data_IF_786831295227
#
_entry.id   IF_786831295227
#
_cell.length_a   1.000
_cell.length_b   1.000
_cell.length_c   1.000
_cell.angle_alpha   90.00
_cell.angle_beta   90.00
_cell.angle_gamma   90.00
#
_symmetry.space_group_name_H-M   'P 1'
#
loop_
_entity.id
_entity.type
_entity.pdbx_description
1 polymer ?
#
# COMPACT_ATOMS: atom_id res chain seq x y z
N UNK A 1 -23.13 -25.20 36.71
CA UNK A 1 -21.73 -24.76 36.48
C UNK A 1 -20.76 -25.21 37.44
N UNK A 2 -20.88 -24.48 38.74
CA UNK A 2 -20.48 -24.72 39.89
C UNK A 2 -20.19 -25.99 40.39
N UNK A 3 -21.21 -26.73 40.53
CA UNK A 3 -21.15 -27.69 41.41
C UNK A 3 -20.21 -28.93 40.82
N UNK A 4 -20.40 -29.09 39.31
CA UNK A 4 -19.52 -29.62 38.12
C UNK A 4 -18.18 -29.94 38.57
N UNK A 5 -17.58 -28.17 38.34
CA UNK A 5 -16.40 -28.00 38.30
C UNK A 5 -16.03 -28.34 39.72
N UNK A 6 -17.30 -28.35 41.03
CA UNK A 6 -16.45 -29.03 42.07
C UNK A 6 -15.88 -30.53 42.44
N UNK A 7 -17.00 -30.85 41.93
CA UNK A 7 -17.19 -32.51 41.64
C UNK A 7 -15.81 -32.69 40.68
N UNK A 8 -15.68 -32.28 39.51
CA UNK A 8 -13.92 -32.38 38.76
C UNK A 8 -12.85 -32.01 39.80
N UNK A 9 -12.81 -30.91 40.59
CA UNK A 9 -11.43 -30.67 41.01
C UNK A 9 -11.26 -32.03 42.50
N UNK A 10 -12.19 -32.07 42.94
CA UNK A 10 -12.19 -33.88 43.65
C UNK A 10 -11.79 -34.73 43.00
N UNK A 11 -12.47 -35.14 41.97
CA UNK A 11 -11.86 -36.09 41.35
C UNK A 11 -10.36 -36.37 40.65
N UNK A 12 -9.51 -35.38 40.50
CA UNK A 12 -8.57 -34.61 40.16
C UNK A 12 -7.61 -35.08 41.09
N UNK A 13 -8.14 -34.49 41.95
CA UNK A 13 -7.13 -34.44 43.26
C UNK A 13 -6.90 -36.24 43.86
N UNK A 14 -8.33 -36.90 43.93
CA UNK A 14 -8.17 -38.32 44.34
C UNK A 14 -7.52 -38.88 43.49
N UNK A 15 -7.66 -38.85 41.96
CA UNK A 15 -6.45 -39.71 41.22
C UNK A 15 -5.31 -39.17 41.25
N UNK A 16 -4.87 -37.99 41.61
CA UNK A 16 -3.48 -37.51 41.66
C UNK A 16 -3.04 -38.42 43.08
N UNK A 17 -3.44 -38.20 44.24
CA UNK A 17 -3.12 -39.22 45.34
C UNK A 17 -3.17 -40.88 45.22
N UNK A 18 -3.72 -41.26 44.23
CA UNK A 18 -3.87 -42.25 43.49
C UNK A 18 -2.76 -42.59 43.08
N UNK A 19 -2.67 -42.22 42.05
CA UNK A 19 -1.59 -42.29 40.80
C UNK A 19 -0.23 -42.26 41.73
N UNK A 20 -0.10 -41.47 43.00
CA UNK A 20 1.58 -40.95 43.38
C UNK A 20 1.64 -42.62 44.04
N UNK A 21 0.62 -42.99 45.16
CA UNK A 21 0.53 -44.01 45.84
C UNK A 21 0.67 -45.54 44.82
N UNK A 22 0.30 -45.46 43.87
CA UNK A 22 0.79 -46.72 42.93
C UNK A 22 2.92 -46.62 42.24
N UNK A 23 2.98 -44.98 42.06
CA UNK A 23 4.07 -44.62 41.83
C UNK A 23 5.35 -44.85 42.86
N UNK A 24 5.11 -44.79 43.85
CA UNK A 24 5.69 -45.64 45.21
C UNK A 24 5.45 -47.04 45.42
N UNK A 25 4.63 -47.75 45.32
CA UNK A 25 4.27 -48.96 45.34
C UNK A 25 4.91 -49.73 44.26
N UNK A 26 6.09 -49.32 43.34
CA UNK A 26 6.12 -49.66 42.26
C UNK A 26 7.57 -48.74 41.82
N UNK A 27 8.57 -49.09 41.71
CA UNK A 27 9.64 -48.03 41.75
C UNK A 27 10.20 -47.94 40.28
N UNK A 28 10.10 -49.02 39.79
CA UNK A 28 10.15 -49.19 38.19
C UNK A 28 9.67 -48.53 37.50
N UNK A 29 8.29 -48.36 37.46
CA UNK A 29 7.89 -47.72 36.85
C UNK A 29 7.53 -46.14 37.16
N UNK A 30 8.14 -45.40 38.14
CA UNK A 30 8.63 -43.99 37.65
C UNK A 30 9.09 -43.56 37.43
N UNK A 31 10.42 -44.23 36.97
CA UNK A 31 11.08 -42.82 36.04
C UNK A 31 10.61 -42.71 34.66
N UNK A 32 10.83 -44.25 34.16
CA UNK A 32 9.94 -43.96 32.96
C UNK A 32 8.82 -43.14 32.62
N UNK A 33 7.73 -42.68 33.89
CA UNK A 33 6.70 -42.14 33.90
C UNK A 33 7.16 -40.63 34.08
N UNK A 34 8.01 -40.39 34.56
CA UNK A 34 8.25 -38.78 34.50
C UNK A 34 9.01 -38.71 32.97
N UNK A 35 9.79 -39.30 32.85
CA UNK A 35 10.44 -39.25 31.62
C UNK A 35 9.45 -38.86 30.54
N UNK A 36 8.08 -39.40 30.59
CA UNK A 36 7.24 -39.38 29.29
C UNK A 36 6.08 -38.58 29.53
N UNK A 37 6.27 -38.09 31.45
CA UNK A 37 5.34 -36.75 31.50
C UNK A 37 6.43 -35.82 30.75
N UNK A 38 7.87 -35.37 31.00
CA UNK A 38 8.33 -34.58 30.56
C UNK A 38 8.42 -34.15 29.42
N UNK A 39 8.98 -35.06 28.79
CA UNK A 39 8.43 -35.34 27.15
C UNK A 39 7.56 -34.43 26.81
N UNK A 40 6.47 -34.90 26.97
CA UNK A 40 5.00 -34.59 26.33
C UNK A 40 4.82 -33.46 26.62
N UNK A 41 5.03 -32.83 28.27
CA UNK A 41 5.08 -31.42 28.90
C UNK A 41 6.32 -30.29 28.37
N UNK A 42 7.07 -30.83 27.05
CA UNK A 42 7.77 -30.23 26.18
C UNK A 42 7.28 -30.26 24.91
N UNK A 43 6.75 -31.21 24.17
CA UNK A 43 6.13 -31.44 23.13
C UNK A 43 5.04 -30.47 23.11
N UNK A 44 4.02 -30.66 23.84
CA UNK A 44 2.93 -29.59 24.41
C UNK A 44 2.93 -27.99 24.37
N UNK A 45 4.05 -27.71 25.18
CA UNK A 45 4.83 -26.70 25.06
C UNK A 45 5.19 -26.02 23.47
N UNK A 46 5.68 -26.74 23.05
CA UNK A 46 6.56 -26.63 21.38
C UNK A 46 5.08 -26.53 20.99
N UNK A 47 4.09 -27.21 20.67
CA UNK A 47 2.72 -27.03 20.28
C UNK A 47 1.91 -25.90 20.29
N UNK A 48 1.94 -25.44 21.71
CA UNK A 48 1.04 -24.32 22.14
C UNK A 48 1.96 -23.21 21.34
N UNK A 49 3.53 -22.96 21.64
CA UNK A 49 4.25 -21.61 20.88
C UNK A 49 4.06 -21.76 19.58
N UNK A 50 3.93 -23.14 18.65
CA UNK A 50 3.99 -22.99 17.62
C UNK A 50 2.35 -22.83 16.54
N UNK A 51 1.52 -23.29 17.25
CA UNK A 51 0.16 -22.95 16.77
C UNK A 51 -0.15 -21.21 17.31
N UNK A 52 0.38 -20.25 18.20
CA UNK A 52 0.35 -19.39 18.47
C UNK A 52 1.42 -18.20 17.23
N UNK A 53 2.66 -18.83 17.31
CA UNK A 53 3.28 -18.59 16.32
C UNK A 53 3.47 -18.39 14.74
N UNK A 54 2.72 -19.36 14.56
CA UNK A 54 1.86 -19.55 13.16
C UNK A 54 1.47 -18.51 12.53
N UNK A 55 0.01 -17.86 12.75
CA UNK A 55 -0.36 -16.96 12.62
C UNK A 55 0.20 -15.75 12.54
N UNK A 56 1.01 -15.31 13.49
CA UNK A 56 1.68 -14.42 13.45
C UNK A 56 2.80 -13.89 12.39
N UNK A 57 3.36 -15.19 12.55
CA UNK A 57 4.61 -15.00 11.39
C UNK A 57 3.98 -15.04 9.98
N UNK A 58 2.55 -15.70 9.65
CA UNK A 58 1.75 -15.31 8.43
C UNK A 58 1.20 -13.96 8.02
N UNK A 59 1.01 -13.37 9.71
CA UNK A 59 0.40 -12.15 9.19
C UNK A 59 1.43 -10.87 9.02
N UNK A 60 2.57 -10.83 9.80
CA UNK A 60 3.70 -10.07 9.71
C UNK A 60 4.32 -10.32 7.92
N UNK A 61 4.73 -11.81 7.33
CA UNK A 61 4.93 -11.75 6.30
C UNK A 61 4.19 -11.14 5.27
N UNK A 62 2.31 -11.77 5.40
CA UNK A 62 1.75 -10.67 4.38
C UNK A 62 1.33 -9.65 4.32
N UNK A 63 1.82 -8.58 5.74
CA UNK A 63 1.94 -7.21 5.09
C UNK A 63 2.73 -6.86 4.60
N UNK A 64 4.29 -7.26 4.70
CA UNK A 64 5.38 -7.10 4.00
C UNK A 64 5.35 -7.37 2.44
N UNK A 65 4.24 -8.45 2.21
CA UNK A 65 4.21 -8.26 0.59
C UNK A 65 2.87 -7.26 0.23
N UNK A 66 2.01 -7.49 1.01
CA UNK A 66 0.97 -6.64 0.53
C UNK A 66 1.47 -5.41 0.50
N UNK A 67 2.22 -4.81 1.39
CA UNK A 67 2.98 -3.30 0.83
C UNK A 67 3.88 -3.08 -0.65
N UNK A 68 4.42 -3.82 -0.43
CA UNK A 68 5.18 -4.09 -1.82
C UNK A 68 4.39 -4.02 -2.72
N UNK A 69 3.25 -5.30 -2.89
CA UNK A 69 2.11 -4.90 -4.25
C UNK A 69 1.05 -3.99 -4.28
N UNK A 70 0.78 -3.41 -3.14
CA UNK A 70 0.57 -1.55 -3.29
C UNK A 70 1.23 -1.02 -4.13
N UNK A 71 2.27 -0.95 -3.58
CA UNK A 71 3.34 -0.06 -4.22
C UNK A 71 3.46 0.11 -5.31
N UNK A 72 3.59 -1.45 -5.93
CA UNK A 72 3.48 -1.63 -7.61
C UNK A 72 2.16 -0.93 -8.23
N UNK A 73 1.12 -1.53 -7.20
CA UNK A 73 -0.41 -0.92 -7.67
C UNK A 73 -0.40 0.41 -8.24
N UNK A 74 -0.17 1.00 -7.14
CA UNK A 74 0.28 2.62 -7.12
C UNK A 74 1.01 3.40 -8.17
N UNK A 75 2.33 2.36 -8.54
CA UNK A 75 2.99 3.45 -9.65
C UNK A 75 2.16 2.50 -11.04
N UNK A 76 1.39 1.46 -11.25
CA UNK A 76 0.86 1.06 -12.26
C UNK A 76 -0.45 2.21 -12.81
N UNK A 77 -1.39 2.51 -11.81
CA UNK A 77 -2.07 3.38 -11.32
C UNK A 77 -1.43 4.83 -11.62
N UNK A 78 -0.50 5.41 -11.68
CA UNK A 78 0.07 6.57 -11.80
C UNK A 78 0.42 6.64 -13.45
N UNK A 79 0.81 5.70 -13.97
CA UNK A 79 1.30 5.12 -15.32
C UNK A 79 -0.11 5.31 -16.20
N UNK A 80 -0.85 5.12 -16.13
CA UNK A 80 -2.52 5.08 -16.27
C UNK A 80 -2.91 6.21 -16.27
N UNK A 81 -2.92 6.94 -14.94
CA UNK A 81 -3.47 8.31 -14.96
C UNK A 81 -2.45 9.30 -16.06
N UNK A 82 -1.18 8.65 -16.33
CA UNK A 82 -0.42 9.74 -16.87
C UNK A 82 -0.69 9.49 -18.89
N UNK A 83 -1.24 8.18 -18.83
CA UNK A 83 -1.50 7.51 -20.12
C UNK A 83 -3.19 8.25 -20.57
N UNK A 84 -3.86 7.95 -19.58
CA UNK A 84 -4.95 9.31 -19.61
C UNK A 84 -5.23 10.54 -20.11
N UNK A 85 -4.17 11.25 -19.31
CA UNK A 85 -4.05 12.61 -19.31
C UNK A 85 -3.80 12.98 -20.57
N UNK A 86 -2.62 12.01 -21.37
CA UNK A 86 -2.17 12.14 -22.99
C UNK A 86 -3.38 11.70 -24.11
N UNK A 87 -3.98 10.76 -24.25
CA UNK A 87 -4.99 9.88 -24.58
C UNK A 87 -6.53 9.77 -24.54
N UNK A 88 -7.01 10.93 -23.12
CA UNK A 88 -7.83 10.34 -22.60
C UNK A 88 -9.12 9.07 -22.46
N UNK A 89 -7.97 8.30 -22.35
CA UNK A 89 -8.34 6.52 -21.97
C UNK A 89 -7.33 6.40 -21.84
N UNK A 90 -7.29 5.14 -21.00
CA UNK A 90 -6.64 3.78 -20.06
C UNK A 90 -6.12 2.76 -21.29
N UNK A 91 -5.07 2.24 -20.77
CA UNK A 91 -5.03 0.88 -21.83
C UNK A 91 -5.29 -0.18 -20.83
N UNK A 92 -5.41 -1.39 -21.99
CA UNK A 92 -5.59 -3.03 -21.27
C UNK A 92 -3.75 -3.35 -21.39
N UNK A 93 -2.76 -3.26 -22.40
CA UNK A 93 -2.03 -3.52 -22.61
C UNK A 93 -0.92 -3.15 -22.38
N UNK A 94 -0.07 -4.39 -21.54
CA UNK A 94 1.21 -4.02 -21.08
C UNK A 94 2.09 -3.59 -22.07
N UNK A 95 2.52 -4.17 -23.18
CA UNK A 95 3.49 -3.34 -24.33
C UNK A 95 3.16 -1.70 -24.24
N UNK A 96 1.82 -1.38 -24.18
CA UNK A 96 1.32 0.39 -24.95
C UNK A 96 1.99 1.09 -23.38
N UNK A 97 1.34 0.58 -22.75
CA UNK A 97 1.50 1.24 -21.04
C UNK A 97 3.43 1.30 -21.17
N UNK A 98 4.15 -0.28 -20.86
CA UNK A 98 5.24 0.10 -20.81
C UNK A 98 6.21 0.92 -22.12
N UNK A 99 5.65 1.08 -23.35
CA UNK A 99 6.22 1.72 -24.22
C UNK A 99 5.71 3.16 -24.35
N UNK A 100 4.74 3.85 -23.39
CA UNK A 100 4.46 4.81 -22.84
C UNK A 100 5.33 5.48 -22.22
N UNK A 101 5.53 5.29 -21.08
CA UNK A 101 6.05 5.44 -20.19
C UNK A 101 8.25 5.56 -20.22
N UNK A 102 8.47 4.58 -21.67
CA UNK A 102 10.05 4.39 -21.79
C UNK A 102 10.25 5.84 -22.91
N UNK A 103 9.14 5.93 -23.84
CA UNK A 103 9.51 6.65 -24.69
C UNK A 103 8.94 7.61 -24.60
N UNK A 104 7.83 7.95 -24.25
CA UNK A 104 6.65 9.07 -24.47
C UNK A 104 7.01 10.82 -23.28
N UNK A 105 6.31 11.39 -23.66
CA UNK A 105 6.96 12.77 -22.96
C UNK A 105 5.26 13.66 -22.67
N UNK A 106 4.98 14.00 -21.78
CA UNK A 106 3.62 14.66 -21.55
C UNK A 106 4.29 16.27 -21.21
N UNK A 107 3.26 16.86 -21.73
CA UNK A 107 3.49 18.56 -21.63
C UNK A 107 3.18 18.90 -19.91
N UNK A 108 4.36 19.62 -19.62
CA UNK A 108 4.38 20.36 -18.64
C UNK A 108 4.29 21.56 -18.62
N UNK A 109 3.30 22.26 -18.02
CA UNK A 109 2.84 24.26 -18.39
C UNK A 109 4.10 24.50 -16.96
N UNK A 110 5.01 25.46 -17.22
CA UNK A 110 5.72 26.40 -16.67
C UNK A 110 5.50 27.38 -16.25
N UNK A 111 5.11 28.31 -15.36
CA UNK A 111 4.41 29.94 -15.36
C UNK A 111 5.48 30.26 -14.75
N UNK A 112 6.11 31.06 -15.39
CA UNK A 112 7.54 31.67 -15.74
C UNK A 112 6.95 32.92 -14.88
N UNK A 113 7.14 33.91 -14.16
CA UNK A 113 7.16 35.30 -14.17
C UNK A 113 7.90 35.71 -13.39
N UNK A 114 8.89 37.04 -13.91
CA UNK A 114 9.88 37.64 -13.44
C UNK A 114 8.96 38.82 -12.03
N UNK A 115 9.63 38.31 -11.00
CA UNK A 115 9.50 39.44 -9.97
C UNK A 115 9.05 38.86 -8.42
N UNK A 116 10.09 37.55 -7.91
CA UNK A 116 10.35 36.98 -7.07
C UNK A 116 11.11 37.62 -5.75
N UNK A 117 11.83 38.28 -6.01
CA UNK A 117 13.10 38.75 -5.39
C UNK A 117 12.57 39.73 -3.85
N UNK A 118 11.66 39.94 -3.93
CA UNK A 118 11.41 41.25 -2.83
C UNK A 118 9.96 40.90 -1.90
N UNK A 119 9.76 39.71 -2.30
CA UNK A 119 8.40 39.72 -1.74
C UNK A 119 8.38 38.00 -0.08
N UNK A 120 9.53 37.47 -0.66
CA UNK A 120 9.31 36.00 -0.25
C UNK A 120 9.06 36.24 1.48
N UNK A 121 10.26 36.76 2.15
CA UNK A 121 11.02 36.65 3.69
C UNK A 121 9.97 37.03 4.28
N UNK A 122 9.32 38.31 3.90
CA UNK A 122 8.36 39.25 5.31
C UNK A 122 6.64 38.60 5.32
N UNK A 123 6.25 37.79 3.68
CA UNK A 123 4.77 37.18 3.71
C UNK A 123 4.63 36.02 4.23
N UNK A 124 5.85 35.30 4.12
CA UNK A 124 5.54 33.72 4.48
C UNK A 124 5.56 33.57 5.88
N UNK A 125 6.22 34.22 6.74
CA UNK A 125 5.65 34.59 8.45
C UNK A 125 4.76 34.05 8.77
N UNK A 126 3.48 35.09 8.02
CA UNK A 126 1.79 35.33 8.30
C UNK A 126 0.66 34.80 7.77
N UNK A 127 1.10 33.52 6.89
CA UNK A 127 0.41 33.16 5.83
C UNK A 127 0.18 31.48 6.35
N UNK A 128 0.87 31.14 7.37
CA UNK A 128 0.39 30.14 8.37
C UNK A 128 -0.40 28.42 7.15
N UNK A 129 0.61 28.60 6.05
CA UNK A 129 0.03 28.16 4.95
C UNK A 129 -0.17 26.41 5.55
N UNK A 130 -1.02 26.08 4.96
CA UNK A 130 -1.90 24.23 5.45
C UNK A 130 -1.55 23.23 4.94
N UNK A 131 -0.18 23.27 4.47
CA UNK A 131 0.22 22.22 4.01
C UNK A 131 0.48 21.46 5.00
N UNK A 132 -0.11 19.90 4.65
CA UNK A 132 0.28 18.98 5.95
C UNK A 132 -1.31 18.28 6.09
N UNK A 133 -1.98 17.78 5.21
CA UNK A 133 -2.91 16.52 5.24
C UNK A 133 -3.01 15.67 4.28
N UNK A 134 -3.35 16.33 3.01
CA UNK A 134 -3.02 15.59 1.61
C UNK A 134 -2.10 14.79 1.42
N UNK A 135 -0.48 15.89 1.85
CA UNK A 135 0.22 15.49 1.18
C UNK A 135 1.28 14.07 2.70
N UNK A 136 0.63 14.29 3.55
CA UNK A 136 1.17 13.07 4.68
C UNK A 136 0.33 11.98 4.69
N UNK A 137 -1.02 12.23 3.96
CA UNK A 137 -1.58 10.30 4.01
C UNK A 137 -1.40 10.12 2.23
N UNK A 138 -1.04 10.57 1.58
CA UNK A 138 -0.17 9.90 0.85
C UNK A 138 1.29 9.46 0.94
N UNK A 139 2.26 9.86 2.35
CA UNK A 139 3.33 9.31 1.71
C UNK A 139 3.55 8.35 2.97
N UNK A 140 2.04 8.08 4.63
CA UNK A 140 2.15 7.15 5.40
C UNK A 140 3.05 7.42 6.26
N UNK A 141 3.45 8.62 6.64
CA UNK A 141 4.06 9.08 7.71
C UNK A 141 3.17 9.37 9.22
N UNK A 142 3.26 9.10 10.31
CA UNK A 142 2.48 9.68 10.78
C UNK A 142 2.70 11.26 11.75
N UNK A 143 1.45 12.13 12.34
CA UNK A 143 0.71 13.17 12.35
C UNK A 143 2.39 13.94 13.29
N UNK A 144 3.48 13.36 13.29
CA UNK A 144 4.41 14.20 14.71
C UNK A 144 5.27 15.46 13.95
N UNK A 145 4.76 16.71 15.01
CA UNK A 145 5.10 17.92 14.36
C UNK A 145 6.91 17.67 14.24
N UNK A 146 7.54 16.67 14.71
CA UNK A 146 9.45 17.45 14.85
C UNK A 146 9.35 16.58 13.55
N UNK A 147 8.72 15.06 12.58
CA UNK A 147 8.96 15.14 11.45
C UNK A 147 8.83 16.02 10.40
N UNK A 148 7.91 16.91 10.65
CA UNK A 148 7.80 18.34 9.42
C UNK A 148 8.63 19.46 9.45
N UNK A 149 9.86 19.58 10.35
CA UNK A 149 11.00 20.76 10.08
C UNK A 149 12.08 20.25 9.83
N UNK A 150 12.10 18.73 9.29
CA UNK A 150 13.13 18.22 8.47
C UNK A 150 12.71 18.12 6.94
N UNK A 151 11.48 18.42 6.35
CA UNK A 151 11.42 18.46 5.15
C UNK A 151 11.64 20.08 4.86
N UNK A 152 12.82 20.72 4.67
CA UNK A 152 13.38 21.82 4.06
C UNK A 152 12.58 21.65 2.43
N UNK A 153 11.92 21.50 2.14
CA UNK A 153 11.18 21.81 0.69
C UNK A 153 11.87 23.13 0.23
N UNK A 154 13.45 22.76 -0.36
CA UNK A 154 13.85 23.91 -1.37
C UNK A 154 12.34 24.23 -2.51
N UNK A 155 12.42 26.26 -2.49
CA UNK A 155 11.58 26.35 -3.64
C UNK A 155 11.72 25.51 -4.82
N UNK A 156 12.47 25.05 -5.12
CA UNK A 156 12.95 24.15 -6.49
C UNK A 156 12.01 22.91 -6.13
N UNK A 157 11.55 22.13 -5.50
CA UNK A 157 11.16 21.17 -5.12
C UNK A 157 9.51 20.95 -4.90
N UNK A 158 8.94 22.50 -4.31
CA UNK A 158 8.04 22.82 -4.10
C UNK A 158 7.13 23.32 -5.30
N UNK A 159 7.95 23.85 -6.37
CA UNK A 159 7.40 24.18 -7.67
C UNK A 159 7.77 22.77 -8.89
N UNK A 160 8.77 22.05 -8.52
CA UNK A 160 8.22 20.66 -9.45
C UNK A 160 6.69 19.63 -9.05
N UNK A 161 6.80 19.57 -7.96
CA UNK A 161 5.54 18.87 -7.07
C UNK A 161 4.19 20.00 -7.77
N UNK A 162 4.41 20.77 -8.20
CA UNK A 162 3.01 21.59 -8.46
C UNK A 162 2.51 22.36 -7.13
N UNK A 163 2.92 22.27 -6.15
CA UNK A 163 2.09 23.04 -5.02
C UNK A 163 2.98 24.37 -4.61
N UNK A 164 2.94 25.30 -5.93
CA UNK A 164 3.17 26.76 -5.32
C UNK A 164 2.60 26.91 -7.18
N UNK A 165 1.44 27.82 -6.82
CA UNK A 165 0.18 28.25 -8.00
C UNK A 165 1.04 29.82 -7.99
N UNK A 166 2.03 30.28 -9.23
CA UNK A 166 2.32 31.28 -9.22
C UNK A 166 0.84 32.37 -9.31
N UNK A 167 0.18 32.99 -8.41
CA UNK A 167 -1.02 33.81 -8.47
C UNK A 167 -0.48 35.08 -9.05
N UNK A 168 -1.18 34.99 -10.36
CA UNK A 168 -1.52 36.63 -11.18
C UNK A 168 -2.07 37.33 -9.30
N UNK A 169 -1.25 38.49 -10.06
CA UNK A 169 -1.57 40.03 -9.10
C UNK A 169 -3.19 40.08 -9.26
N UNK A 170 -3.10 40.52 -7.46
CA UNK A 170 -4.94 40.63 -7.35
C UNK A 170 -5.83 41.36 -8.16
N UNK A 171 -6.83 41.42 -8.72
CA UNK A 171 -7.32 42.18 -9.76
C UNK A 171 -7.21 41.84 -10.93
N UNK A 172 -6.90 40.60 -11.39
CA UNK A 172 -6.68 40.20 -12.89
C UNK A 172 -7.12 38.92 -12.94
N UNK A 173 -7.52 38.81 -14.16
CA UNK A 173 -8.03 37.27 -14.76
C UNK A 173 -6.42 36.70 -15.16
N UNK A 174 -6.48 35.33 -15.33
CA UNK A 174 -5.24 34.66 -15.78
C UNK A 174 -5.15 34.75 -17.18
N UNK A 175 -6.05 34.70 -17.93
CA UNK A 175 -5.93 35.11 -19.22
C UNK A 175 -5.32 36.78 -19.65
N UNK A 176 -5.73 37.79 -18.94
CA UNK A 176 -5.45 39.56 -18.71
C UNK A 176 -3.82 39.01 -18.81
N UNK A 177 -4.05 38.61 -17.53
CA UNK A 177 -2.25 37.89 -16.84
C UNK A 177 -1.41 37.85 -18.36
N UNK A 178 -1.76 36.74 -18.83
CA UNK A 178 -1.06 36.17 -20.33
C UNK A 178 -0.75 36.92 -21.34
N UNK A 179 -1.98 37.58 -21.43
CA UNK A 179 -2.73 38.72 -22.62
C UNK A 179 -0.79 39.83 -22.54
N UNK A 180 -1.27 40.60 -21.15
CA UNK A 180 -0.57 41.14 -20.34
C UNK A 180 1.13 41.13 -20.41
N UNK A 181 1.43 39.95 -20.91
CA UNK A 181 2.93 39.51 -20.65
C UNK A 181 3.42 38.75 -19.07
N UNK A 182 2.76 38.67 -17.97
CA UNK A 182 2.93 38.44 -16.66
C UNK A 182 2.94 37.52 -17.00
N UNK A 183 2.50 36.39 -17.17
CA UNK A 183 2.42 34.84 -17.14
C UNK A 183 2.67 34.15 -18.47
N UNK A 184 4.15 34.08 -18.64
CA UNK A 184 4.31 33.28 -19.71
C UNK A 184 4.25 31.70 -19.67
N UNK A 185 3.00 31.17 -20.33
CA UNK A 185 2.77 29.83 -20.37
C UNK A 185 4.23 28.95 -21.33
N UNK A 186 5.10 28.76 -20.80
CA UNK A 186 6.55 27.90 -21.41
C UNK A 186 5.70 26.41 -20.94
N UNK A 187 5.50 25.93 -22.64
CA UNK A 187 5.14 24.02 -21.84
C UNK A 187 6.14 23.00 -22.47
N UNK A 188 6.83 23.12 -21.50
CA UNK A 188 7.78 21.88 -22.18
C UNK A 188 7.13 20.89 -21.58
N UNK A 189 7.91 19.65 -22.47
CA UNK A 189 7.59 18.48 -22.73
C UNK A 189 8.56 17.55 -21.71
N UNK A 190 8.25 17.12 -20.75
CA UNK A 190 9.08 15.95 -20.21
C UNK A 190 8.83 14.71 -20.14
N UNK A 191 10.02 13.98 -20.15
CA UNK A 191 9.58 12.67 -19.95
C UNK A 191 9.00 11.46 -19.28
N UNK A 192 7.90 11.17 -19.25
CA UNK A 192 6.63 10.30 -18.85
C UNK A 192 7.69 9.36 -17.60
N UNK A 193 8.98 8.73 -17.88
CA UNK A 193 9.91 8.29 -16.92
C UNK A 193 10.14 8.71 -15.80
N UNK A 194 10.56 10.28 -16.30
CA UNK A 194 11.11 10.78 -15.61
C UNK A 194 10.30 11.33 -14.46
N UNK A 195 8.97 11.89 -15.12
CA UNK A 195 7.79 12.24 -14.35
C UNK A 195 7.02 11.19 -12.89
N UNK A 196 7.82 9.70 -13.26
CA UNK A 196 6.79 9.01 -12.40
C UNK A 196 7.91 8.58 -11.27
N UNK A 197 8.97 8.53 -12.18
CA UNK A 197 10.12 7.65 -11.84
C UNK A 197 11.42 8.45 -11.43
N UNK A 198 10.97 9.99 -10.18
CA UNK A 198 12.36 10.41 -10.22
C UNK A 198 13.35 9.81 -9.91
N UNK A 199 14.54 10.08 -10.22
CA UNK A 199 16.07 9.25 -9.57
C UNK A 199 15.84 10.11 -7.74
N UNK A 200 15.26 10.81 -7.23
CA UNK A 200 15.17 10.88 -5.74
C UNK A 200 14.16 9.66 -5.27
N UNK A 201 13.95 9.31 -5.67
CA UNK A 201 12.56 8.47 -5.25
C UNK A 201 12.83 6.65 -5.94
N UNK A 202 13.76 6.62 -6.75
CA UNK A 202 14.76 5.18 -7.85
C UNK A 202 15.92 5.77 -7.94
N UNK A 203 16.86 5.76 -7.09
CA UNK A 203 18.60 6.57 -7.83
C UNK A 203 19.18 5.01 -7.87
N UNK A 204 18.38 4.28 -8.36
CA UNK A 204 18.99 3.03 -8.59
C UNK A 204 18.57 2.89 -10.25
N UNK A 205 17.23 3.91 -10.77
CA UNK A 205 16.76 3.57 -12.14
C UNK A 205 15.74 2.72 -11.80
N UNK A 206 14.58 3.11 -12.41
CA UNK A 206 13.17 1.74 -12.47
C UNK A 206 13.37 0.93 -13.47
N UNK A 207 12.85 0.14 -13.42
CA UNK A 207 13.36 -0.58 -14.62
C UNK A 207 11.54 -1.24 -14.70
N UNK A 208 11.04 -0.47 -15.71
CA UNK A 208 9.88 -0.32 -16.48
C UNK A 208 9.24 -1.53 -17.13
N UNK A 209 10.15 -2.40 -17.54
CA UNK A 209 9.87 -3.98 -18.05
C UNK A 209 9.66 -4.58 -17.17
N UNK A 210 9.49 -4.36 -15.77
CA UNK A 210 9.07 -5.64 -14.67
C UNK A 210 7.71 -4.56 -14.24
N UNK A 211 7.68 -3.13 -13.88
CA UNK A 211 6.14 -2.73 -14.14
C UNK A 211 4.89 -3.82 -13.71
N UNK A 212 5.09 -5.07 -14.86
CA UNK A 212 3.53 -5.65 -14.55
C UNK A 212 4.26 -6.94 -13.69
N UNK A 213 4.98 -6.87 -12.64
CA UNK A 213 5.29 -8.30 -12.03
C UNK A 213 5.18 -7.82 -10.99
N UNK A 214 4.66 -9.12 -10.47
CA UNK A 214 4.34 -9.14 -9.14
C UNK A 214 5.31 -9.11 -8.34
N UNK A 215 5.41 -8.52 -7.04
CA UNK A 215 6.73 -8.64 -6.00
C UNK A 215 6.61 -9.94 -5.43
N UNK A 216 7.22 -10.67 -5.14
CA UNK A 216 7.02 -12.26 -4.28
C UNK A 216 6.05 -13.40 -4.93
N UNK A 217 5.84 -13.22 -6.25
CA UNK A 217 5.71 -14.10 -7.32
C UNK A 217 6.34 -14.27 -8.33
N UNK A 218 6.70 -15.99 -8.08
CA UNK A 218 7.91 -16.23 -9.81
C UNK A 218 7.14 -16.37 -11.06
N UNK A 219 7.47 -14.99 -11.85
CA UNK A 219 6.75 -14.70 -12.87
C UNK A 219 5.33 -14.70 -13.36
N UNK A 220 4.38 -13.96 -12.44
CA UNK A 220 3.36 -13.37 -12.05
C UNK A 220 3.27 -12.42 -12.70
N UNK A 221 2.01 -11.80 -13.10
CA UNK A 221 1.93 -10.56 -13.29
C UNK A 221 0.66 -10.41 -13.56
N UNK A 222 0.32 -8.96 -12.81
CA UNK A 222 -1.06 -8.49 -12.58
C UNK A 222 -1.99 -8.67 -13.66
N UNK A 223 -2.90 -8.73 -13.82
CA UNK A 223 -4.47 -8.45 -14.48
C UNK A 223 -4.42 -6.87 -14.61
N UNK A 224 -4.42 -6.53 -16.11
CA UNK A 224 -5.03 -5.29 -15.97
C UNK A 224 -6.12 -4.99 -17.05
N UNK A 225 -6.95 -4.28 -16.82
CA UNK A 225 -8.22 -3.88 -17.84
C UNK A 225 -8.38 -2.66 -17.76
N UNK A 226 -9.06 -1.84 -19.15
CA UNK A 226 -9.56 -0.64 -19.31
C UNK A 226 -10.64 -0.88 -20.02
N UNK A 227 -11.75 0.33 -20.13
CA UNK A 227 -12.87 0.17 -20.68
C UNK A 227 -13.60 1.71 -20.51
N UNK A 228 -14.75 1.75 -21.10
CA UNK A 228 -15.77 2.88 -20.88
C UNK A 228 -16.50 2.51 -19.86
N UNK A 229 -17.59 3.64 -19.23
CA UNK A 229 -18.63 3.28 -18.58
C UNK A 229 -19.16 4.67 -18.29
N UNK A 230 -20.42 4.20 -18.50
CA UNK A 230 -21.72 5.59 -18.56
C UNK A 230 -21.83 5.64 -17.33
N UNK A 231 -21.87 6.78 -17.08
CA UNK A 231 -21.76 7.28 -15.58
C UNK A 231 -22.49 8.98 -15.44
N UNK A 232 -23.20 9.00 -14.59
CA UNK A 232 -23.91 10.25 -14.44
C UNK A 232 -24.62 11.59 -15.60
N UNK A 233 -24.55 10.45 -16.84
CA UNK A 233 -24.58 10.84 -18.02
C UNK A 233 -23.70 10.98 -18.92
N UNK A 234 -22.15 10.35 -18.22
CA UNK A 234 -20.95 10.82 -19.60
C UNK A 234 -20.58 9.34 -19.58
N UNK A 235 -19.57 9.66 -20.68
CA UNK A 235 -18.91 7.84 -21.03
C UNK A 235 -17.53 8.50 -20.19
N UNK A 236 -16.98 7.51 -19.01
CA UNK A 236 -16.06 7.94 -18.45
C UNK A 236 -15.31 6.53 -18.66
N UNK A 237 -13.35 6.79 -19.22
CA UNK A 237 -12.61 5.74 -18.92
C UNK A 237 -12.46 5.20 -17.65
N UNK A 238 -12.60 3.76 -17.70
CA UNK A 238 -12.15 3.18 -16.53
C UNK A 238 -11.01 2.11 -16.88
N UNK A 239 -10.16 2.05 -15.31
CA UNK A 239 -9.34 0.74 -15.34
C UNK A 239 -9.19 0.06 -14.36
N UNK A 240 -8.58 -1.47 -14.39
CA UNK A 240 -8.61 -2.01 -13.37
C UNK A 240 -7.26 -2.61 -12.92
N UNK A 241 -6.72 -2.22 -11.82
CA UNK A 241 -5.24 -3.56 -11.88
C UNK A 241 -5.72 -4.26 -10.66
N UNK A 242 -4.99 -5.56 -11.10
CA UNK A 242 -5.47 -6.33 -9.56
C UNK A 242 -4.82 -7.72 -10.01
N UNK A 243 -4.81 -8.22 -8.61
CA UNK A 243 -3.75 -9.58 -8.47
C UNK A 243 -4.37 -10.35 -7.24
N UNK A 244 -4.52 -11.86 -7.28
CA UNK A 244 -4.92 -12.11 -6.12
C UNK A 244 -4.43 -12.80 -5.13
N UNK A 245 -4.69 -13.28 -3.92
CA UNK A 245 -4.08 -13.14 -2.80
C UNK A 245 -3.10 -15.05 -2.56
N UNK A 246 -3.62 -15.65 -3.51
CA UNK A 246 -2.95 -16.91 -3.88
C UNK A 246 -1.26 -16.80 -4.35
N UNK A 247 -1.51 -15.64 -5.37
CA UNK A 247 -0.15 -15.33 -6.20
C UNK A 247 0.22 -14.14 -5.16
N UNK A 248 -0.06 -13.23 -4.60
CA UNK A 248 0.64 -12.56 -3.32
C UNK A 248 1.39 -13.09 -2.30
N UNK A 249 0.56 -14.23 -1.81
CA UNK A 249 1.06 -15.03 -0.71
C UNK A 249 1.65 -16.40 -1.00
N UNK A 250 1.93 -16.31 -2.46
CA UNK A 250 2.41 -17.66 -2.81
C UNK A 250 3.79 -18.69 -1.91
N UNK A 251 3.76 -19.37 -1.58
CA UNK A 251 4.77 -20.34 -0.78
C UNK A 251 4.65 -20.26 0.69
N UNK A 252 3.53 -19.72 1.02
CA UNK A 252 3.36 -19.41 2.84
C UNK A 252 2.15 -20.77 2.82
N UNK A 253 1.84 -20.61 4.28
CA UNK A 253 1.19 -21.42 4.30
C UNK A 253 -0.39 -21.31 4.06
N UNK A 254 -0.75 -22.62 3.11
CA UNK A 254 -2.50 -22.73 1.98
C UNK A 254 -3.46 -22.38 2.95
N UNK A 255 -3.35 -23.10 4.22
CA UNK A 255 -4.63 -23.18 4.81
C UNK A 255 -5.38 -21.56 5.64
N UNK A 256 -3.82 -20.96 6.02
CA UNK A 256 -4.19 -19.82 6.48
C UNK A 256 -4.71 -18.70 4.99
N UNK A 257 -3.86 -18.87 4.31
CA UNK A 257 -4.41 -18.33 2.80
C UNK A 257 -6.10 -18.31 2.38
N UNK A 258 -6.34 -19.66 2.70
CA UNK A 258 -8.08 -19.95 2.67
C UNK A 258 -9.08 -19.31 3.57
N UNK A 259 -8.24 -19.67 4.79
CA UNK A 259 -9.32 -18.69 5.86
C UNK A 259 -9.42 -17.56 5.69
N UNK A 260 -8.09 -16.88 5.38
CA UNK A 260 -7.94 -15.36 4.85
C UNK A 260 -8.99 -14.75 3.55
N UNK A 261 -8.90 -15.44 2.57
CA UNK A 261 -9.57 -15.27 1.57
C UNK A 261 -11.74 -15.70 1.81
N UNK A 262 -11.53 -16.92 2.80
CA UNK A 262 -13.06 -17.02 3.20
C UNK A 262 -14.02 -15.73 3.81
N UNK A 263 -12.58 -15.50 4.92
CA UNK A 263 -12.98 -13.98 5.47
C UNK A 263 -13.25 -13.10 4.65
N UNK A 264 -12.39 -12.31 3.33
CA UNK A 264 -12.92 -11.64 3.01
C UNK A 264 -13.87 -11.71 1.77
N UNK A 265 -14.00 -13.15 1.46
CA UNK A 265 -15.39 -13.33 0.96
C UNK A 265 -16.72 -13.13 1.71
N UNK A 266 -16.60 -13.16 2.73
CA UNK A 266 -17.79 -13.25 3.71
C UNK A 266 -18.18 -11.46 3.78
N UNK A 267 -17.11 -11.14 3.85
CA UNK A 267 -17.17 -9.81 4.10
C UNK A 267 -17.77 -8.89 2.78
N UNK A 268 -17.78 -9.65 1.37
CA UNK A 268 -18.35 -9.22 0.16
C UNK A 268 -16.48 -8.38 -0.23
N UNK A 269 -15.96 -8.20 0.00
CA UNK A 269 -14.75 -8.38 -0.19
C UNK A 269 -13.34 -9.15 -1.08
N UNK A 270 -12.94 -8.09 -2.32
CA UNK A 270 -11.98 -9.09 -3.31
C UNK A 270 -10.93 -10.27 -2.98
N UNK A 271 -10.81 -11.03 -2.89
CA UNK A 271 -9.91 -11.53 -2.75
C UNK A 271 -8.49 -11.50 -3.03
N UNK A 272 -7.65 -10.61 -2.99
CA UNK A 272 -6.50 -9.91 -3.55
C UNK A 272 -6.70 -8.36 -3.32
N UNK A 273 -5.21 -8.08 -4.00
CA UNK A 273 -5.56 -6.22 -3.81
C UNK A 273 -5.98 -5.85 -5.48
N UNK A 274 -6.57 -4.86 -5.23
CA UNK A 274 -6.93 -4.34 -7.00
C UNK A 274 -6.99 -2.76 -6.89
N UNK A 275 -6.15 -1.58 -7.50
CA UNK A 275 -6.71 -0.65 -7.61
C UNK A 275 -7.45 -0.26 -9.48
N UNK A 276 -8.46 0.75 -9.41
CA UNK A 276 -9.32 0.95 -9.79
C UNK A 276 -10.81 0.14 -9.86
N UNK A 277 -11.47 0.20 -10.94
CA UNK A 277 -12.68 -0.71 -10.96
C UNK A 277 -13.23 -0.14 -12.11
N UNK A 278 -13.28 -1.65 -12.99
CA UNK A 278 -13.70 -1.53 -14.50
C UNK A 278 -15.14 -1.17 -14.58
N UNK A 279 -15.83 -1.56 -13.62
CA UNK A 279 -17.89 -0.88 -13.69
C UNK A 279 -17.53 0.07 -13.27
N UNK A 280 -17.12 1.04 -12.48
CA UNK A 280 -17.51 2.57 -11.74
C UNK A 280 -16.26 3.30 -11.42
N UNK A 281 -16.31 4.30 -11.94
CA UNK A 281 -15.46 5.42 -11.95
C UNK A 281 -15.07 5.62 -10.87
N UNK A 282 -14.10 5.11 -10.22
CA UNK A 282 -14.17 5.40 -8.33
C UNK A 282 -12.38 6.19 -8.40
N UNK A 283 -11.79 7.14 -9.41
CA UNK A 283 -11.12 7.78 -9.06
C UNK A 283 -9.81 6.63 -8.81
N UNK A 284 -9.48 5.56 -9.45
CA UNK A 284 -8.51 4.96 -9.12
C UNK A 284 -8.05 4.28 -7.47
N UNK A 285 -9.19 4.10 -6.91
CA UNK A 285 -8.76 4.36 -5.12
C UNK A 285 -8.58 2.69 -5.43
N UNK A 286 -7.71 2.15 -4.57
CA UNK A 286 -7.50 0.87 -3.94
C UNK A 286 -8.16 0.30 -2.77
N UNK A 287 -7.99 -1.35 -3.10
CA UNK A 287 -9.12 -1.89 -2.06
C UNK A 287 -8.75 -2.05 -0.49
N UNK A 288 -7.26 -1.22 -0.19
CA UNK A 288 -7.20 -1.24 0.99
C UNK A 288 -7.24 -0.34 1.88
N UNK A 289 -7.82 0.89 1.71
CA UNK A 289 -8.76 2.03 2.77
C UNK A 289 -9.72 1.36 3.32
#
# INVERSE_FOLDING_TARGET
MSTLLVILVLVLIILGVFTNKILVAVPAIKIPFIIVLSVGTLALAYFIYESIMQPIRFNAEKEIRYEAVKKKLIEIRDAEFAYEEKYGKYTDKWDVLVNFIKNDSLPFVRMNGELMESLTKDKAKELNIEITRDVLERIGMDNNPDSIMEIQLDEARGIALGLIRSRAPEGMTEDEAVRKGYVIRDTTMIPVHEKLFPKDLYPKGYDVDKIMIVPFAENESFLLQAGMVTALASEQPVFEVSVLNTVILNGMDKQLIINFNDELKNLNRFQGLKVGDITTPNGGAGNWD
#
